data_IF_250836939154
#
_entry.id   IF_250836939154
#
_cell.length_a   1.000
_cell.length_b   1.000
_cell.length_c   1.000
_cell.angle_alpha   90.00
_cell.angle_beta   90.00
_cell.angle_gamma   90.00
#
_symmetry.space_group_name_H-M   'P 1'
#
loop_
_entity.id
_entity.type
_entity.pdbx_description
1 polymer ?
#
# COMPACT_ATOMS: atom_id res chain seq x y z
N UNK A 1 34.47 5.78 19.09
CA UNK A 1 34.31 5.20 18.14
C UNK A 1 33.16 5.39 17.34
N UNK A 2 31.69 5.40 17.79
CA UNK A 2 30.40 5.71 17.49
C UNK A 2 30.22 7.18 16.78
N UNK A 3 30.80 8.33 17.84
CA UNK A 3 30.60 9.24 17.44
C UNK A 3 31.45 9.68 15.78
N UNK A 4 32.73 9.17 15.11
CA UNK A 4 32.85 9.68 14.35
C UNK A 4 32.36 8.63 13.55
N UNK A 5 31.78 7.77 13.74
CA UNK A 5 30.88 7.58 12.46
C UNK A 5 29.90 8.03 11.88
N UNK A 6 29.47 8.76 13.39
CA UNK A 6 27.78 9.21 12.93
C UNK A 6 28.25 10.47 12.42
N UNK A 7 29.10 11.02 13.08
CA UNK A 7 29.96 12.25 12.38
C UNK A 7 30.54 12.27 10.61
N UNK A 8 30.93 10.76 10.10
CA UNK A 8 31.60 11.23 9.17
C UNK A 8 32.55 11.91 8.62
N UNK A 9 33.46 12.21 9.49
CA UNK A 9 34.28 13.26 9.09
C UNK A 9 33.54 14.83 8.47
N UNK A 10 32.09 15.06 9.24
CA UNK A 10 31.31 15.96 9.05
C UNK A 10 30.65 15.97 7.89
N UNK A 11 30.60 14.50 6.91
CA UNK A 11 29.61 14.39 6.13
C UNK A 11 28.42 13.57 6.95
N UNK A 12 28.24 13.26 7.96
CA UNK A 12 27.63 12.50 8.67
C UNK A 12 26.05 13.25 8.19
N UNK A 13 25.99 14.26 8.75
CA UNK A 13 24.75 15.17 8.84
C UNK A 13 23.94 15.17 7.16
N UNK A 14 24.77 15.27 5.99
CA UNK A 14 23.88 15.10 4.65
C UNK A 14 23.97 13.78 4.32
N UNK A 15 24.60 12.63 5.14
CA UNK A 15 24.12 11.73 4.74
C UNK A 15 22.49 11.11 5.35
N UNK A 16 22.92 11.38 6.63
CA UNK A 16 22.06 10.83 7.18
C UNK A 16 20.37 11.77 6.93
N UNK A 17 20.63 12.57 6.64
CA UNK A 17 19.47 14.14 5.74
C UNK A 17 19.36 13.40 4.71
N UNK A 18 19.65 12.92 3.78
CA UNK A 18 19.40 12.08 2.84
C UNK A 18 18.53 10.97 2.77
N UNK A 19 18.80 9.82 3.80
CA UNK A 19 18.32 8.64 4.19
C UNK A 19 16.94 9.04 4.73
N UNK A 20 16.80 10.28 5.56
CA UNK A 20 15.60 10.28 6.33
C UNK A 20 14.88 10.73 5.34
N UNK A 21 15.35 11.93 4.15
CA UNK A 21 14.32 12.31 3.20
C UNK A 21 13.68 11.47 2.15
N UNK A 22 14.66 10.19 1.68
CA UNK A 22 14.43 8.89 1.16
C UNK A 22 13.06 8.16 1.88
N UNK A 23 13.38 7.75 3.02
CA UNK A 23 12.54 7.32 3.87
C UNK A 23 11.08 7.80 4.25
N UNK A 24 10.97 9.12 4.17
CA UNK A 24 9.99 10.15 4.16
C UNK A 24 9.13 10.19 2.82
N UNK A 25 10.24 10.02 2.03
CA UNK A 25 9.80 9.90 0.66
C UNK A 25 8.59 8.27 0.26
N UNK A 26 9.46 7.73 0.29
CA UNK A 26 9.09 5.97 0.51
C UNK A 26 7.71 5.91 1.39
N UNK A 27 7.68 6.10 2.24
CA UNK A 27 6.70 6.17 3.56
C UNK A 27 5.41 7.12 2.89
N UNK A 28 5.83 8.04 2.67
CA UNK A 28 4.43 9.07 2.05
C UNK A 28 3.93 8.37 1.02
N UNK A 29 4.65 7.54 -0.56
CA UNK A 29 4.68 7.13 -1.41
C UNK A 29 3.18 5.93 -0.96
N UNK A 30 3.82 4.84 -0.20
CA UNK A 30 3.38 3.74 0.24
C UNK A 30 2.15 4.28 0.83
N UNK A 31 1.92 5.03 1.69
CA UNK A 31 0.51 5.61 2.36
C UNK A 31 -0.19 6.07 1.15
N UNK A 32 0.02 6.74 0.27
CA UNK A 32 -1.04 7.39 -0.50
C UNK A 32 -1.02 5.96 -1.29
N UNK A 33 -0.10 5.31 -1.86
CA UNK A 33 -0.93 4.09 -2.84
C UNK A 33 -1.87 3.30 -2.08
N UNK A 34 -1.18 2.92 -0.56
CA UNK A 34 -2.07 2.01 -0.10
C UNK A 34 -3.43 2.67 0.27
N UNK A 35 -3.63 3.82 0.36
CA UNK A 35 -5.05 4.86 0.40
C UNK A 35 -5.69 4.48 -1.08
N UNK A 36 -5.06 4.40 -2.19
CA UNK A 36 -5.85 4.49 -3.41
C UNK A 36 -6.00 3.21 -3.46
N UNK A 37 -5.56 2.32 -3.48
CA UNK A 37 -5.70 0.93 -3.28
C UNK A 37 -7.37 0.80 -2.74
N UNK A 38 -7.25 0.81 -1.12
CA UNK A 38 -8.54 0.75 -0.36
C UNK A 38 -9.45 1.56 -0.64
N UNK A 39 -9.45 2.32 -1.40
CA UNK A 39 -10.68 3.23 -2.12
C UNK A 39 -11.07 2.33 -3.84
N UNK A 40 -10.36 1.51 -4.22
CA UNK A 40 -10.53 0.87 -5.20
C UNK A 40 -11.11 -0.48 -5.06
N UNK A 41 -10.62 -1.02 -4.12
CA UNK A 41 -11.03 -2.04 -3.42
C UNK A 41 -12.99 -2.02 -2.73
N UNK A 42 -12.78 -1.33 -2.02
CA UNK A 42 -14.27 -0.67 -1.88
C UNK A 42 -15.20 -0.44 -2.94
N UNK A 43 -14.40 0.33 -3.59
CA UNK A 43 -15.53 0.82 -5.09
C UNK A 43 -15.65 -0.62 -6.35
N UNK A 44 -14.69 -1.47 -6.21
CA UNK A 44 -14.74 -3.22 -6.45
C UNK A 44 -15.83 -3.65 -6.11
N UNK A 45 -16.04 -3.57 -4.28
CA UNK A 45 -17.17 -4.17 -3.97
C UNK A 45 -18.28 -4.31 -4.00
N UNK A 46 -18.52 -2.52 -4.23
CA UNK A 46 -19.83 -2.07 -4.66
C UNK A 46 -20.39 -2.32 -5.93
N UNK A 47 -19.61 -2.39 -6.85
CA UNK A 47 -19.90 -3.21 -8.14
C UNK A 47 -19.65 -4.17 -8.71
N UNK A 48 -19.74 -4.94 -7.34
CA UNK A 48 -19.89 -6.45 -7.41
C UNK A 48 -20.75 -6.51 -7.10
N UNK A 49 -21.34 -6.42 -6.15
CA UNK A 49 -22.53 -6.34 -5.17
C UNK A 49 -23.76 -6.07 -6.12
N UNK A 50 -23.71 -5.16 -7.28
CA UNK A 50 -24.66 -4.68 -8.20
C UNK A 50 -24.95 -5.94 -9.34
N UNK A 51 -23.47 -6.66 -9.45
CA UNK A 51 -23.68 -7.62 -10.16
C UNK A 51 -24.92 -8.53 -10.74
N UNK A 52 -25.58 -9.24 -11.33
CA UNK A 52 -26.95 -10.20 -11.34
C UNK A 52 -25.66 -11.72 -11.22
N UNK A 53 -26.53 -12.67 -10.37
CA UNK A 53 -25.94 -13.42 -9.78
C UNK A 53 -25.21 -14.95 -10.88
N UNK A 54 -25.66 -14.63 -12.07
CA UNK A 54 -24.80 -15.47 -13.33
C UNK A 54 -23.37 -15.24 -13.38
N UNK A 55 -23.48 -13.08 -13.28
CA UNK A 55 -22.49 -13.04 -13.96
C UNK A 55 -21.40 -12.45 -12.82
N UNK A 56 -21.77 -12.24 -11.23
CA UNK A 56 -21.05 -12.85 -9.91
C UNK A 56 -20.28 -13.59 -9.78
N UNK A 57 -21.13 -15.04 -10.39
CA UNK A 57 -20.93 -16.56 -10.39
C UNK A 57 -19.28 -16.68 -11.05
N UNK A 58 -19.71 -15.84 -12.99
CA UNK A 58 -18.58 -15.94 -13.79
C UNK A 58 -17.35 -15.31 -13.23
N UNK A 59 -17.79 -13.87 -12.93
CA UNK A 59 -16.49 -13.06 -12.13
C UNK A 59 -15.80 -13.93 -10.74
N UNK A 60 -16.83 -14.79 -10.09
CA UNK A 60 -15.62 -15.43 -8.93
C UNK A 60 -15.27 -16.54 -9.31
N UNK A 61 -15.44 -17.01 -10.38
CA UNK A 61 -14.33 -17.87 -10.83
C UNK A 61 -13.03 -17.87 -11.04
N UNK A 62 -12.59 -16.23 -10.92
CA UNK A 62 -11.34 -15.83 -11.20
C UNK A 62 -10.79 -15.59 -9.90
N UNK A 63 -9.59 -16.20 -9.62
CA UNK A 63 -8.97 -16.20 -8.35
C UNK A 63 -8.56 -14.11 -8.01
N UNK A 64 -7.94 -13.57 -9.15
CA UNK A 64 -7.85 -12.10 -8.42
C UNK A 64 -9.25 -11.32 -7.99
N UNK A 65 -10.42 -11.95 -8.68
CA UNK A 65 -11.32 -11.21 -8.34
C UNK A 65 -12.12 -11.71 -6.68
N UNK A 66 -11.69 -12.56 -6.15
CA UNK A 66 -11.90 -13.52 -4.88
C UNK A 66 -10.46 -12.99 -4.28
N UNK A 67 -9.10 -12.86 -4.39
CA UNK A 67 -8.21 -11.92 -3.51
C UNK A 67 -8.49 -10.96 -3.10
N UNK A 68 -9.25 -9.97 -4.44
CA UNK A 68 -9.81 -8.30 -4.21
C UNK A 68 -10.84 -8.26 -3.05
N UNK A 69 -11.85 -9.20 -3.43
CA UNK A 69 -12.91 -9.13 -2.35
C UNK A 69 -12.34 -9.70 -0.56
N UNK A 70 -11.76 -10.78 -0.90
CA UNK A 70 -10.90 -11.18 0.35
C UNK A 70 -9.92 -10.01 1.24
N UNK A 71 -8.85 -9.54 0.39
CA UNK A 71 -8.47 -8.38 1.26
C UNK A 71 -9.25 -7.02 1.41
N UNK A 72 -10.36 -6.59 0.58
CA UNK A 72 -11.52 -5.91 1.17
C UNK A 72 -11.67 -6.28 2.36
N UNK A 73 -12.06 -7.24 3.04
CA UNK A 73 -12.95 -7.97 4.08
C UNK A 73 -12.06 -7.65 5.21
N UNK A 74 -10.91 -8.26 5.19
CA UNK A 74 -9.80 -8.12 6.03
C UNK A 74 -9.31 -6.28 6.51
N UNK A 75 -9.58 -5.58 5.76
CA UNK A 75 -9.20 -4.54 5.94
C UNK A 75 -10.48 -3.21 6.88
N UNK A 76 -11.66 -3.91 7.48
CA UNK A 76 -12.68 -3.50 8.00
C UNK A 76 -12.50 -3.83 9.12
N UNK A 77 -11.69 -4.81 9.75
CA UNK A 77 -11.42 -5.31 11.40
C UNK A 77 -10.15 -4.71 11.77
#
# INVERSE_FOLDING_TARGET
MIINFINMNGYGIYVFSAFIFTLINFAGLYFIVRSQLKKEQQKFAKEFSKLDEQKAFEANKQNINKEILLTGTFSKT
#
